data_IF_828606389829
#
_entry.id   IF_828606389829
#
_cell.length_a   1.000
_cell.length_b   1.000
_cell.length_c   1.000
_cell.angle_alpha   90.00
_cell.angle_beta   90.00
_cell.angle_gamma   90.00
#
_symmetry.space_group_name_H-M   'P 1'
#
loop_
_entity.id
_entity.type
_entity.pdbx_description
1 polymer ?
#
# COMPACT_ATOMS: atom_id res chain seq x y z
N UNK A 1 18.24 0.37 -2.48
CA UNK A 1 16.92 1.16 -2.57
C UNK A 1 15.48 0.94 -1.61
N UNK A 2 15.48 2.41 -1.08
CA UNK A 2 14.18 1.80 -0.19
C UNK A 2 13.17 1.91 -0.71
N UNK A 3 12.26 0.47 -0.59
CA UNK A 3 10.94 0.72 -1.79
C UNK A 3 9.81 1.88 -0.92
N UNK A 4 9.48 2.65 -1.70
CA UNK A 4 8.39 4.08 -1.22
C UNK A 4 7.06 3.29 -2.03
N UNK A 5 5.68 3.06 -0.84
CA UNK A 5 5.03 2.57 -1.14
C UNK A 5 3.90 3.86 -0.87
N UNK A 6 4.27 4.64 -0.08
CA UNK A 6 3.02 6.13 0.46
C UNK A 6 3.77 7.34 -0.34
N UNK A 7 4.08 7.59 -1.84
CA UNK A 7 4.44 8.67 -2.36
C UNK A 7 3.67 10.23 -2.44
N UNK A 8 4.20 10.90 -3.31
CA UNK A 8 2.97 12.09 -3.94
C UNK A 8 1.93 11.77 -4.19
N UNK A 9 1.99 11.11 -4.99
CA UNK A 9 0.80 11.03 -5.87
C UNK A 9 -0.07 10.38 -4.70
N UNK A 10 -0.03 9.06 -4.35
CA UNK A 10 -0.55 8.19 -3.07
C UNK A 10 -1.59 9.43 -2.19
N UNK A 11 -0.73 10.19 -1.46
CA UNK A 11 -1.51 11.70 -0.76
C UNK A 11 -2.15 12.29 -1.39
N UNK A 12 -1.91 12.87 -2.88
CA UNK A 12 -3.15 14.19 -2.86
C UNK A 12 -3.92 13.87 -4.22
N UNK A 13 -3.66 12.36 -4.94
CA UNK A 13 -4.57 11.61 -6.01
C UNK A 13 -5.63 11.13 -5.30
N UNK A 14 -5.74 10.67 -4.41
CA UNK A 14 -7.10 9.50 -3.59
C UNK A 14 -8.28 10.71 -3.57
N UNK A 15 -7.39 11.17 -2.10
CA UNK A 15 -8.32 12.24 -0.66
C UNK A 15 -8.67 13.70 -1.84
N UNK A 16 -8.05 14.10 -2.93
CA UNK A 16 -8.74 15.04 -3.49
C UNK A 16 -10.36 14.55 -4.29
N UNK A 17 -11.60 15.74 -4.03
CA UNK A 17 -12.77 15.72 -4.79
C UNK A 17 -12.42 15.95 -6.41
N UNK A 18 -11.44 16.48 -6.92
CA UNK A 18 -11.69 16.85 -7.75
C UNK A 18 -10.77 15.91 -8.88
N UNK A 19 -10.17 14.46 -7.96
CA UNK A 19 -9.29 13.90 -8.79
C UNK A 19 -10.70 12.81 -9.88
N UNK A 20 -10.51 12.30 -10.91
CA UNK A 20 -11.35 11.68 -11.64
C UNK A 20 -11.75 9.84 -11.14
N UNK A 21 -12.33 9.61 -10.72
CA UNK A 21 -12.69 7.81 -10.25
C UNK A 21 -11.79 6.99 -11.14
N UNK A 22 -12.03 7.39 -12.67
CA UNK A 22 -10.84 6.52 -13.07
C UNK A 22 -9.57 6.72 -12.45
N UNK A 23 -9.23 7.43 -12.40
CA UNK A 23 -7.68 7.82 -11.87
C UNK A 23 -7.28 7.07 -10.69
N UNK A 24 -8.62 7.63 -9.62
CA UNK A 24 -8.32 7.16 -8.16
C UNK A 24 -8.29 5.31 -8.61
N UNK A 25 -9.00 4.82 -9.17
CA UNK A 25 -9.19 3.37 -9.56
C UNK A 25 -7.70 3.14 -10.41
N UNK A 26 -7.26 3.56 -11.01
CA UNK A 26 -5.69 3.15 -11.91
C UNK A 26 -4.87 3.15 -10.70
N UNK A 27 -4.93 4.33 -9.76
CA UNK A 27 -3.44 4.02 -8.46
C UNK A 27 -4.00 2.98 -7.74
N UNK A 28 -5.13 3.17 -7.43
CA UNK A 28 -5.25 2.01 -6.21
C UNK A 28 -5.26 0.63 -7.07
N UNK A 29 -4.91 0.24 -8.44
CA UNK A 29 -4.91 -0.87 -9.02
C UNK A 29 -3.40 -0.96 -9.64
N UNK A 30 -2.22 0.00 -9.40
CA UNK A 30 -1.27 0.14 -9.68
C UNK A 30 -0.53 -0.42 -8.39
N UNK A 31 -1.09 0.43 -7.30
CA UNK A 31 -0.92 -0.48 -5.57
C UNK A 31 -0.96 -1.59 -5.65
N UNK A 32 -1.91 -2.37 -5.67
CA UNK A 32 -2.15 -3.55 -5.74
C UNK A 32 -1.09 -4.52 -6.34
N UNK A 33 -0.77 -4.02 -7.55
CA UNK A 33 0.35 -4.44 -8.40
C UNK A 33 1.62 -4.99 -8.15
N UNK A 34 2.14 -3.76 -7.00
CA UNK A 34 3.09 -3.28 -6.51
C UNK A 34 3.46 -4.00 -5.46
N UNK A 35 2.25 -4.14 -4.61
CA UNK A 35 2.18 -5.18 -3.58
C UNK A 35 2.16 -6.94 -3.97
N UNK A 36 1.54 -6.96 -4.85
CA UNK A 36 1.70 -8.38 -5.47
C UNK A 36 2.84 -8.60 -5.65
N UNK A 37 3.51 -7.87 -7.00
CA UNK A 37 5.16 -8.47 -7.18
C UNK A 37 6.07 -8.12 -5.69
N UNK A 38 5.63 -7.62 -4.86
CA UNK A 38 6.70 -7.31 -3.22
C UNK A 38 6.48 -8.61 -2.94
N UNK A 39 4.72 -9.60 -2.72
CA UNK A 39 4.77 -10.82 -2.38
C UNK A 39 5.43 -11.83 -3.04
N UNK A 40 5.84 -11.56 -4.36
CA UNK A 40 6.96 -12.63 -5.19
C UNK A 40 8.35 -12.57 -5.28
N UNK A 41 8.64 -11.60 -4.02
CA UNK A 41 9.99 -10.91 -3.86
C UNK A 41 10.62 -12.88 -3.26
N UNK A 42 12.18 -12.74 -3.35
CA UNK A 42 12.87 -14.30 -2.63
C UNK A 42 12.82 -13.67 -1.31
N UNK A 43 11.45 -15.14 -0.43
CA UNK A 43 11.59 -14.98 1.13
C UNK A 43 10.61 -13.61 1.99
N UNK A 44 9.78 -13.09 1.37
CA UNK A 44 9.21 -12.30 2.63
C UNK A 44 8.90 -13.14 3.56
N UNK A 45 8.49 -12.08 5.04
CA UNK A 45 8.33 -12.79 6.05
C UNK A 45 6.65 -12.90 6.41
N UNK A 46 6.83 -13.99 7.11
CA UNK A 46 5.26 -14.23 7.23
C UNK A 46 4.75 -12.74 7.24
N UNK A 47 4.58 -11.78 8.61
CA UNK A 47 4.42 -10.89 8.70
C UNK A 47 4.03 -9.62 7.37
N UNK A 48 5.37 -9.59 6.96
CA UNK A 48 5.03 -9.01 5.43
C UNK A 48 4.29 -9.41 4.50
N UNK A 49 4.06 -11.09 4.13
CA UNK A 49 3.09 -11.12 3.42
C UNK A 49 1.21 -11.21 4.14
N UNK A 50 1.35 -11.19 5.22
CA UNK A 50 0.35 -11.13 6.54
C UNK A 50 -0.12 -9.29 5.56
N UNK A 51 0.50 -8.51 5.69
CA UNK A 51 0.17 -7.17 5.88
C UNK A 51 -0.10 -6.40 4.55
N UNK A 52 0.85 -7.25 3.11
CA UNK A 52 0.43 -7.02 1.83
C UNK A 52 -1.30 -7.63 1.84
N UNK A 53 -1.45 -8.89 2.08
CA UNK A 53 -2.64 -9.85 1.99
C UNK A 53 -3.94 -8.57 2.36
N UNK A 54 -3.79 -8.11 3.84
CA UNK A 54 -4.69 -7.11 4.40
C UNK A 54 -4.90 -5.91 3.19
N UNK A 55 -3.64 -5.39 2.78
CA UNK A 55 -3.19 -4.01 2.38
C UNK A 55 -3.97 -4.11 0.84
N UNK A 56 -3.95 -5.43 -0.32
CA UNK A 56 -4.72 -5.65 -0.88
C UNK A 56 -6.13 -5.93 -0.96
N UNK A 57 -6.75 -6.33 -0.08
CA UNK A 57 -8.23 -6.42 0.42
C UNK A 57 -8.63 -4.94 0.91
N UNK A 58 -7.91 -4.25 1.42
CA UNK A 58 -8.58 -2.98 1.52
C UNK A 58 -8.39 -2.11 0.34
N UNK A 59 -7.64 -2.30 -0.57
CA UNK A 59 -7.41 -1.81 -1.76
C UNK A 59 -8.74 -1.94 -2.59
N UNK A 60 -9.13 -3.50 -2.76
CA UNK A 60 -9.62 -3.83 -3.45
C UNK A 60 -11.62 -3.02 -2.42
N UNK A 61 -11.42 -3.12 -1.54
CA UNK A 61 -12.94 -2.27 -0.84
C UNK A 61 -12.80 -0.66 -1.29
N UNK A 62 -11.47 -0.12 -1.13
CA UNK A 62 -11.81 1.17 -1.60
C UNK A 62 -12.38 1.78 -3.30
N UNK A 63 -11.77 0.43 -3.74
CA UNK A 63 -12.70 0.40 -5.19
C UNK A 63 -14.45 0.95 -5.34
N UNK A 64 -15.03 0.60 -4.60
CA UNK A 64 -15.71 0.20 -4.65
C UNK A 64 -16.84 1.58 -3.76
N UNK A 65 -18.21 2.08 -4.32
CA UNK A 65 -19.06 3.13 -4.51
C UNK A 65 -19.14 3.18 -2.90
N UNK A 66 -18.48 4.09 -2.03
CA UNK A 66 -18.34 3.96 -0.82
C UNK A 66 -18.86 6.01 -0.62
N UNK A 67 -19.48 6.02 0.83
CA UNK A 67 -19.56 6.98 1.21
C UNK A 67 -18.45 7.54 1.52
N UNK A 68 -18.21 9.38 1.34
CA UNK A 68 -17.20 9.72 1.63
C UNK A 68 -16.57 9.82 3.02
N UNK A 69 -17.69 9.89 3.87
CA UNK A 69 -16.87 8.99 5.30
C UNK A 69 -16.17 7.75 5.12
N UNK A 70 -16.76 6.57 5.10
CA UNK A 70 -16.29 5.33 5.03
C UNK A 70 -15.03 5.42 3.80
N UNK A 71 -14.88 6.16 2.92
CA UNK A 71 -13.71 5.94 1.85
C UNK A 71 -12.58 6.98 2.72
N UNK A 72 -12.45 7.92 3.58
CA UNK A 72 -12.01 8.51 4.05
C UNK A 72 -11.22 7.25 4.91
N UNK A 73 -11.83 7.05 6.00
CA UNK A 73 -11.32 6.07 7.08
C UNK A 73 -10.73 4.61 6.59
N UNK A 74 -11.18 4.39 5.30
CA UNK A 74 -10.59 3.22 4.18
C UNK A 74 -9.26 3.66 3.57
N UNK A 75 -9.33 5.16 3.31
CA UNK A 75 -7.89 5.31 2.73
C UNK A 75 -7.00 5.51 3.81
N UNK A 76 -7.55 5.92 5.14
CA UNK A 76 -6.61 6.26 6.13
C UNK A 76 -5.73 4.99 6.65
N UNK A 77 -6.29 4.22 7.03
CA UNK A 77 -6.05 2.40 7.10
C UNK A 77 -5.29 2.00 6.31
N UNK A 78 -5.65 2.06 4.95
CA UNK A 78 -4.69 1.87 3.70
C UNK A 78 -3.10 2.40 4.02
N UNK A 79 -3.07 3.85 4.06
CA UNK A 79 -2.00 4.05 4.00
C UNK A 79 -1.00 4.16 4.77
N UNK A 80 -2.22 3.49 6.25
CA UNK A 80 -1.10 2.98 7.36
C UNK A 80 -0.21 2.02 7.30
N UNK A 81 -1.38 0.92 6.58
CA UNK A 81 -0.76 -0.39 6.45
C UNK A 81 0.31 -0.33 5.16
N UNK A 82 0.73 0.64 4.22
CA UNK A 82 1.58 0.99 3.40
C UNK A 82 2.71 1.38 3.84
N UNK A 83 2.47 2.16 5.28
CA UNK A 83 3.54 2.46 5.64
C UNK A 83 3.95 1.59 6.67
N UNK A 84 3.27 0.66 7.32
CA UNK A 84 3.94 -0.75 7.88
C UNK A 84 4.85 -1.87 6.94
N UNK A 85 4.06 -2.35 5.87
CA UNK A 85 4.40 -2.84 4.84
C UNK A 85 6.38 -1.70 4.24
N UNK A 86 6.04 -0.33 4.28
CA UNK A 86 7.84 -0.01 4.15
C UNK A 86 8.70 -0.19 5.49
N UNK A 87 8.26 0.15 6.61
CA UNK A 87 8.53 -0.19 7.54
C UNK A 87 9.39 -1.71 7.74
N UNK A 88 8.66 -3.05 7.61
CA UNK A 88 9.26 -4.38 7.32
C UNK A 88 10.34 -4.46 6.37
N UNK A 89 9.68 -3.86 4.83
CA UNK A 89 11.02 -3.86 4.06
C UNK A 89 12.04 -3.18 4.42
N UNK A 90 12.04 -2.28 5.33
CA UNK A 90 13.42 -1.38 6.13
C UNK A 90 14.22 -2.04 7.29
N UNK A 91 13.31 -2.70 7.58
CA UNK A 91 13.65 -3.73 8.72
C UNK A 91 14.76 -4.79 8.55
N UNK A 92 13.82 -5.53 7.17
CA UNK A 92 14.28 -6.21 6.70
C UNK A 92 15.73 -6.66 5.75
N UNK A 93 15.95 -5.29 5.54
CA UNK A 93 17.30 -5.18 4.84
C UNK A 93 18.41 -4.46 5.81
N UNK A 94 17.89 -4.24 6.79
CA UNK A 94 19.05 -3.74 8.06
C UNK A 94 19.82 -4.77 9.00
N UNK A 95 18.84 -6.26 9.11
CA UNK A 95 18.85 -7.38 9.31
C UNK A 95 20.19 -8.32 8.68
N UNK A 96 20.17 -7.79 7.27
CA UNK A 96 21.02 -8.25 6.21
C UNK A 96 22.48 -7.42 6.35
N UNK A 97 22.12 -6.66 6.60
CA UNK A 97 23.61 -5.60 6.18
C UNK A 97 24.75 -5.78 7.49
N UNK A 98 23.98 -5.87 8.65
CA UNK A 98 24.70 -6.42 10.30
C UNK A 98 25.29 -7.35 10.39
N UNK A 99 25.27 -8.34 9.17
CA UNK A 99 26.10 -10.00 9.09
C UNK A 99 27.44 -10.01 8.30
N UNK A 100 27.89 -8.69 8.12
CA UNK A 100 29.55 -8.66 7.28
C UNK A 100 30.65 -8.79 8.49
#
# INVERSE_FOLDING_TARGET
>A
MAEILVDADWGLRLGGEETPSAVKVSLIEAKRQQLAQLKERRKPSNKLIYLINITINELTNLKKNLEAREHTLLYGRVTYLLRQIESELQDGLGSVDSAS
#
